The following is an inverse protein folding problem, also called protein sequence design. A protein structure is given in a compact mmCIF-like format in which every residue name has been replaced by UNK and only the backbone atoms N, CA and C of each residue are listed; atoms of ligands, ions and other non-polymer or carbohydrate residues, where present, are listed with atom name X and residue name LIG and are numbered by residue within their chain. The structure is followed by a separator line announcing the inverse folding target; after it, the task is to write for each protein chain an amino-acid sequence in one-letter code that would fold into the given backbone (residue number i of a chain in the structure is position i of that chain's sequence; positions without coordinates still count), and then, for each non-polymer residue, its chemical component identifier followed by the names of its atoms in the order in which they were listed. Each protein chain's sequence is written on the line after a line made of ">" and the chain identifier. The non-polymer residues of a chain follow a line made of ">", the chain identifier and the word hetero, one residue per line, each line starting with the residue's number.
data_IF_012091008378
#
_entry.id   IF_012091008378
#
_cell.length_a   1.000
_cell.length_b   1.000
_cell.length_c   1.000
_cell.angle_alpha   90.00
_cell.angle_beta   90.00
_cell.angle_gamma   90.00
#
_symmetry.space_group_name_H-M   'P 1'
#
loop_
_entity.id
_entity.type
_entity.pdbx_description
1 polymer ?
#
# COMPACT_ATOMS: atom_id res chain seq x y z
N UNK A 1 2.95 21.01 -27.13
CA UNK A 1 3.32 20.56 -25.83
C UNK A 1 2.19 20.55 -24.90
N UNK A 2 1.15 21.06 -25.04
CA UNK A 2 0.13 21.49 -23.92
C UNK A 2 -0.67 19.77 -24.01
N UNK A 3 -1.12 19.22 -25.41
CA UNK A 3 -1.76 17.86 -25.26
C UNK A 3 -1.65 16.77 -24.01
N UNK A 4 -0.01 16.63 -24.69
CA UNK A 4 0.63 15.47 -23.50
C UNK A 4 0.34 15.41 -22.02
N UNK A 5 0.86 17.37 -21.21
CA UNK A 5 0.28 17.61 -20.01
C UNK A 5 -1.11 17.28 -19.73
N UNK A 6 -1.88 17.75 -20.69
CA UNK A 6 -3.33 17.56 -20.26
C UNK A 6 -3.91 16.16 -20.05
N UNK A 7 -3.27 15.30 -20.94
CA UNK A 7 -3.41 13.83 -21.15
C UNK A 7 -3.43 13.30 -20.00
N UNK A 8 -2.06 13.48 -19.56
CA UNK A 8 -1.48 13.26 -18.65
C UNK A 8 -2.30 13.41 -17.10
N UNK A 9 -2.69 14.79 -17.18
CA UNK A 9 -3.71 15.38 -15.91
C UNK A 9 -4.87 14.75 -16.07
N UNK A 10 -5.39 14.39 -16.81
CA UNK A 10 -6.63 13.30 -17.12
C UNK A 10 -6.12 12.11 -16.85
N UNK A 11 -5.15 11.05 -16.58
CA UNK A 11 -4.99 9.81 -16.96
C UNK A 11 -4.35 9.58 -15.62
N UNK A 12 -3.57 10.20 -15.36
CA UNK A 12 -2.21 9.74 -14.84
C UNK A 12 -2.32 10.52 -13.10
N UNK A 13 -2.94 11.53 -13.31
CA UNK A 13 -3.11 12.02 -11.96
C UNK A 13 -4.28 11.33 -10.81
N UNK A 14 -5.62 11.05 -11.56
CA UNK A 14 -6.44 10.36 -11.33
C UNK A 14 -6.27 8.56 -10.79
N UNK A 15 -4.84 8.57 -11.51
CA UNK A 15 -4.82 6.69 -11.33
C UNK A 15 -3.74 6.97 -10.22
N UNK A 16 -2.85 7.97 -9.75
CA UNK A 16 -2.05 7.77 -8.80
C UNK A 16 -2.87 8.21 -7.20
N UNK A 17 -3.99 9.00 -7.27
CA UNK A 17 -4.36 9.31 -6.28
C UNK A 17 -5.66 7.81 -5.92
N UNK A 18 -5.47 7.47 -7.10
CA UNK A 18 -6.38 6.11 -6.47
C UNK A 18 -5.69 4.59 -6.08
N UNK A 19 -4.01 4.95 -6.49
CA UNK A 19 -3.30 4.15 -6.04
C UNK A 19 -2.70 4.40 -4.81
N UNK A 20 -2.72 5.46 -4.49
CA UNK A 20 -2.57 5.68 -2.91
C UNK A 20 -3.56 6.16 -1.80
N UNK A 21 -4.89 5.82 -2.32
CA UNK A 21 -6.10 4.99 -1.66
C UNK A 21 -6.23 3.59 -1.34
N UNK A 22 -5.80 2.79 -2.59
CA UNK A 22 -5.83 1.51 -2.23
C UNK A 22 -4.66 1.21 -1.70
N UNK A 23 -2.99 1.49 -1.16
CA UNK A 23 -2.18 1.59 -0.58
C UNK A 23 -2.81 1.83 1.04
N UNK A 24 -3.50 2.93 1.29
CA UNK A 24 -4.07 3.34 2.62
C UNK A 24 -5.11 2.05 2.93
N UNK A 25 -6.20 1.60 2.13
CA UNK A 25 -6.80 0.32 2.20
C UNK A 25 -6.40 -1.29 2.42
N UNK A 26 -4.70 -1.35 1.32
CA UNK A 26 -4.10 -2.34 1.54
C UNK A 26 -3.37 -2.14 3.14
N UNK A 27 -3.46 -1.24 3.50
CA UNK A 27 -2.82 -1.13 5.07
C UNK A 27 -3.62 -1.67 5.98
N UNK A 28 -4.62 -0.78 6.24
CA UNK A 28 -5.79 -0.96 6.88
C UNK A 28 -6.37 -2.05 6.96
N UNK A 29 -6.60 -3.25 5.80
CA UNK A 29 -7.33 -4.52 6.10
C UNK A 29 -6.08 -5.41 6.59
N UNK A 30 -4.40 -5.14 6.32
CA UNK A 30 -3.63 -5.98 7.11
C UNK A 30 -3.53 -5.39 8.76
N UNK A 31 -3.79 -4.47 8.87
CA UNK A 31 -3.67 -3.80 10.42
C UNK A 31 -5.04 -5.25 11.01
N UNK A 32 -6.13 -5.10 10.74
CA UNK A 32 -7.36 -5.81 10.55
C UNK A 32 -7.19 -7.37 10.42
N UNK A 33 -6.44 -7.70 9.93
CA UNK A 33 -5.94 -9.29 9.93
C UNK A 33 -4.92 -9.38 11.07
N UNK A 34 -3.96 -8.62 10.71
CA UNK A 34 -3.23 -8.78 12.24
C UNK A 34 -3.58 -9.01 13.39
N UNK A 35 -5.01 -7.91 13.91
CA UNK A 35 -5.50 -7.74 15.28
C UNK A 35 -6.52 -8.88 15.36
N UNK A 36 -6.80 -9.56 14.13
CA UNK A 36 -7.70 -10.75 14.56
C UNK A 36 -7.06 -12.37 14.71
N UNK A 37 -5.96 -12.34 14.62
CA UNK A 37 -5.25 -13.43 14.49
C UNK A 37 -4.57 -12.70 15.87
N UNK A 38 -4.66 -11.98 16.67
CA UNK A 38 -3.93 -11.51 17.82
C UNK A 38 -2.69 -11.37 18.21
N UNK A 39 -2.02 -11.01 17.29
CA UNK A 39 -0.46 -10.69 17.29
C UNK A 39 -0.38 -9.28 17.68
N UNK A 40 0.72 -9.53 18.21
CA UNK A 40 1.71 -8.50 19.08
C UNK A 40 2.68 -7.83 17.82
N UNK A 41 2.31 -6.31 18.03
CA UNK A 41 3.14 -5.25 17.72
C UNK A 41 4.90 -6.28 16.82
N UNK A 42 5.66 -6.88 18.13
CA UNK A 42 6.90 -7.22 17.47
C UNK A 42 6.56 -8.73 17.16
N UNK A 43 5.54 -9.40 17.12
CA UNK A 43 5.59 -10.83 16.32
C UNK A 43 5.40 -10.12 14.99
N UNK A 44 4.34 -8.59 14.41
CA UNK A 44 4.34 -8.09 13.23
C UNK A 44 5.62 -7.75 12.70
N UNK A 45 6.61 -7.06 13.37
CA UNK A 45 7.75 -6.53 12.85
C UNK A 45 8.54 -7.76 12.62
N UNK A 46 8.64 -9.15 13.41
CA UNK A 46 9.57 -9.92 12.98
C UNK A 46 9.27 -10.44 11.93
N UNK A 47 7.53 -10.87 11.47
CA UNK A 47 7.03 -10.98 10.22
C UNK A 47 7.92 -10.51 9.07
N UNK A 48 7.85 -9.29 9.30
CA UNK A 48 8.16 -8.18 8.08
C UNK A 48 9.44 -8.59 8.03
N UNK A 49 10.71 -8.47 9.00
CA UNK A 49 11.91 -8.55 8.86
C UNK A 49 12.12 -10.60 8.33
N UNK A 50 11.64 -10.96 8.56
CA UNK A 50 11.49 -12.58 7.66
C UNK A 50 11.19 -12.74 6.72
N UNK A 51 9.78 -12.01 6.27
CA UNK A 51 9.35 -11.96 4.91
C UNK A 51 10.18 -11.96 3.55
N UNK A 52 9.87 -12.91 2.69
CA UNK A 52 10.24 -13.01 1.22
C UNK A 52 10.02 -11.40 0.84
N UNK A 53 10.89 -11.48 -0.57
CA UNK A 53 10.55 -10.51 -1.22
C UNK A 53 9.12 -10.08 -1.95
N UNK A 54 8.37 -10.75 -2.09
CA UNK A 54 6.85 -11.00 -2.52
C UNK A 54 5.84 -10.29 -1.40
N UNK A 55 6.09 -9.76 -0.27
CA UNK A 55 5.06 -8.89 0.15
C UNK A 55 3.95 -7.72 -0.53
N UNK A 56 2.88 -8.15 -0.27
CA UNK A 56 2.22 -7.00 -1.06
C UNK A 56 2.49 -5.10 -1.46
N UNK A 57 3.16 -5.08 -0.22
CA UNK A 57 3.41 -3.66 0.14
C UNK A 57 4.78 -3.02 0.79
N UNK A 58 5.80 -2.12 0.67
CA UNK A 58 7.11 -1.94 0.87
C UNK A 58 6.47 -1.56 2.62
N UNK A 59 7.15 -1.61 3.72
CA UNK A 59 7.28 -0.57 4.46
C UNK A 59 8.19 0.35 4.73
N UNK A 60 7.82 1.60 4.96
CA UNK A 60 8.54 2.73 5.02
C UNK A 60 9.81 3.02 6.00
#
# INVERSE_FOLDING_TARGET
>A
MASLRDEWQRTIAPARERAAEALVLERRISDLVNEAYGLTPEEVDLMWETAPPRMPFARE
#
